data_IF_804792897360
#
_entry.id   IF_804792897360
#
_cell.length_a   1.000
_cell.length_b   1.000
_cell.length_c   1.000
_cell.angle_alpha   90.00
_cell.angle_beta   90.00
_cell.angle_gamma   90.00
#
_symmetry.space_group_name_H-M   'P 1'
#
loop_
_entity.id
_entity.type
_entity.pdbx_description
1 polymer ?
#
# COMPACT_ATOMS: atom_id res chain seq x y z
N UNK A 1 23.64 -14.28 11.18
CA UNK A 1 22.46 -13.58 10.47
C UNK A 1 22.59 -12.70 9.28
N UNK A 2 22.01 -14.17 8.59
CA UNK A 2 22.13 -13.51 7.10
C UNK A 2 21.30 -12.60 6.16
N UNK A 3 21.57 -11.34 6.11
CA UNK A 3 21.32 -10.03 5.44
C UNK A 3 20.50 -10.85 4.29
N UNK A 4 19.15 -10.27 3.81
CA UNK A 4 18.57 -10.84 2.58
C UNK A 4 19.06 -9.33 1.50
N UNK A 5 19.95 -9.85 0.13
CA UNK A 5 20.00 -9.02 -0.44
C UNK A 5 19.38 -8.67 -1.89
N UNK A 6 18.83 -7.77 -1.79
CA UNK A 6 18.47 -7.09 -2.59
C UNK A 6 17.89 -5.33 -2.14
N UNK A 7 18.50 -4.55 -3.33
CA UNK A 7 18.20 -2.84 -3.21
C UNK A 7 19.43 -2.03 -4.05
N UNK A 8 19.37 -2.03 -5.07
CA UNK A 8 20.09 -1.00 -5.94
C UNK A 8 18.91 0.44 -5.77
N UNK A 9 19.52 1.28 -6.26
CA UNK A 9 19.19 2.62 -7.22
C UNK A 9 17.75 2.48 -7.32
N UNK A 10 17.19 1.35 -8.05
CA UNK A 10 15.73 0.84 -8.12
C UNK A 10 14.57 0.83 -7.06
N UNK A 11 15.23 0.42 -6.06
CA UNK A 11 14.60 1.26 -4.59
C UNK A 11 14.00 2.70 -5.00
N UNK A 12 14.90 3.80 -5.37
CA UNK A 12 14.55 4.94 -4.87
C UNK A 12 13.41 5.53 -6.24
N UNK A 13 13.80 4.56 -7.61
CA UNK A 13 12.69 5.13 -8.55
C UNK A 13 11.51 4.43 -8.54
N UNK A 14 11.57 3.51 -8.00
CA UNK A 14 10.40 2.64 -7.45
C UNK A 14 9.01 3.52 -6.25
N UNK A 15 9.86 4.26 -5.40
CA UNK A 15 9.37 4.84 -4.56
C UNK A 15 9.02 5.93 -5.02
N UNK A 16 9.78 6.69 -5.92
CA UNK A 16 9.63 7.60 -6.25
C UNK A 16 8.06 7.81 -7.49
N UNK A 17 8.19 6.72 -8.05
CA UNK A 17 6.81 6.39 -9.39
C UNK A 17 5.63 6.15 -8.18
N UNK A 18 6.16 5.26 -7.42
CA UNK A 18 4.65 5.25 -6.75
C UNK A 18 4.12 6.51 -6.07
N UNK A 19 5.05 7.26 -5.56
CA UNK A 19 4.66 9.07 -4.82
C UNK A 19 3.40 9.52 -5.88
N UNK A 20 4.34 9.44 -6.90
CA UNK A 20 3.98 10.20 -8.08
C UNK A 20 2.33 9.58 -8.66
N UNK A 21 2.41 8.55 -8.63
CA UNK A 21 0.77 8.17 -9.13
C UNK A 21 0.19 7.77 -8.04
N UNK A 22 -0.04 7.47 -7.10
CA UNK A 22 -0.71 7.89 -5.93
C UNK A 22 -1.24 9.93 -5.61
N UNK A 23 0.06 10.36 -5.64
CA UNK A 23 -0.47 11.73 -5.82
C UNK A 23 -1.19 12.50 -6.92
N UNK A 24 -1.20 11.72 -8.31
CA UNK A 24 -1.75 12.04 -9.57
C UNK A 24 -3.28 11.11 -9.22
N UNK A 25 -3.53 10.23 -8.40
CA UNK A 25 -4.27 9.65 -8.40
C UNK A 25 -5.53 10.27 -7.29
N UNK A 26 -5.16 10.73 -6.31
CA UNK A 26 -5.92 11.23 -5.33
C UNK A 26 -6.46 12.58 -6.17
N UNK A 27 -5.67 13.17 -6.51
CA UNK A 27 -5.64 14.50 -7.19
C UNK A 27 -7.20 14.82 -7.97
N UNK A 28 -7.08 13.81 -9.01
CA UNK A 28 -8.10 13.41 -9.83
C UNK A 28 -9.80 13.03 -9.77
N UNK A 29 -9.40 12.35 -8.20
CA UNK A 29 -10.56 11.51 -7.51
C UNK A 29 -11.33 12.66 -6.52
N UNK A 30 -10.44 13.91 -6.27
CA UNK A 30 -10.49 14.51 -5.18
C UNK A 30 -12.13 14.83 -4.45
N UNK A 31 -12.83 15.56 -6.08
CA UNK A 31 -13.91 16.06 -6.20
C UNK A 31 -15.17 14.84 -6.99
N UNK A 32 -15.05 13.32 -7.04
CA UNK A 32 -15.30 12.61 -8.00
C UNK A 32 -16.33 11.51 -7.42
N UNK A 33 -17.00 11.14 -7.41
CA UNK A 33 -17.62 11.64 -8.64
C UNK A 33 -18.48 13.22 -8.11
N UNK A 34 -18.99 13.89 -7.36
CA UNK A 34 -19.08 15.24 -7.07
C UNK A 34 -18.78 15.55 -5.53
N UNK A 35 -18.68 17.09 -5.31
CA UNK A 35 -18.28 17.26 -3.95
C UNK A 35 -19.06 16.82 -2.93
N UNK A 36 -20.40 16.56 -3.04
CA UNK A 36 -21.33 16.33 -2.00
C UNK A 36 -21.29 14.86 -1.82
N UNK A 37 -20.61 14.47 -2.55
CA UNK A 37 -20.52 12.77 -2.29
C UNK A 37 -19.14 12.10 -2.92
N UNK A 38 -18.04 12.55 -2.89
CA UNK A 38 -16.82 12.04 -2.83
C UNK A 38 -16.66 10.37 -2.87
N UNK A 39 -15.81 9.86 -3.70
CA UNK A 39 -15.61 8.45 -3.71
C UNK A 39 -14.50 8.60 -2.43
N UNK A 40 -15.08 7.25 -1.48
CA UNK A 40 -13.91 6.73 -0.40
C UNK A 40 -12.54 6.26 -0.61
N UNK A 41 -11.31 6.72 -0.39
CA UNK A 41 -9.92 6.86 -1.35
C UNK A 41 -9.53 5.65 -0.23
N UNK A 42 -9.04 4.35 -0.93
CA UNK A 42 -8.13 3.42 -0.03
C UNK A 42 -6.71 3.12 -0.22
N UNK A 43 -5.89 3.06 0.60
CA UNK A 43 -4.66 2.58 -0.52
C UNK A 43 -4.75 1.04 0.44
N UNK A 44 -4.00 -0.41 -0.63
CA UNK A 44 -3.87 -1.45 -0.11
C UNK A 44 -2.56 -1.66 -0.24
N UNK A 45 -2.06 -2.41 0.98
CA UNK A 45 0.07 -2.63 0.81
C UNK A 45 -0.12 -3.95 1.67
N UNK A 46 -0.26 -4.92 0.77
CA UNK A 46 0.09 -6.87 1.12
C UNK A 46 1.15 -6.69 2.08
N UNK A 47 2.34 -6.45 1.66
CA UNK A 47 3.76 -6.11 2.07
C UNK A 47 4.37 -5.16 2.22
N UNK A 48 4.05 -4.38 3.30
CA UNK A 48 3.39 -2.87 4.16
C UNK A 48 5.38 -2.51 4.96
N UNK A 49 5.85 -3.84 5.32
CA UNK A 49 6.66 -3.42 5.83
C UNK A 49 7.18 -3.19 7.62
N UNK A 50 8.48 -2.80 7.42
CA UNK A 50 8.31 -2.15 8.87
C UNK A 50 7.76 -0.29 9.01
N UNK A 51 7.62 -0.03 7.68
CA UNK A 51 7.80 1.41 6.75
C UNK A 51 8.61 2.22 6.49
N UNK A 52 9.93 1.37 6.47
CA UNK A 52 11.00 1.93 6.12
C UNK A 52 12.01 1.22 5.17
N UNK A 53 13.02 1.33 4.23
CA UNK A 53 13.37 0.86 3.60
C UNK A 53 14.99 1.54 3.49
N UNK A 54 16.20 0.68 3.24
CA UNK A 54 17.10 0.93 3.60
C UNK A 54 18.14 -0.06 2.53
N UNK A 55 18.87 0.63 1.86
CA UNK A 55 19.36 0.04 0.87
C UNK A 55 21.15 -0.97 1.06
N UNK A 56 21.43 -1.60 0.56
CA UNK A 56 22.86 -2.42 1.38
C UNK A 56 23.71 -1.40 1.14
N UNK A 57 24.48 -1.02 1.91
CA UNK A 57 25.87 -0.36 1.75
C UNK A 57 25.16 1.53 1.74
N UNK A 58 24.01 1.66 1.55
CA UNK A 58 23.33 3.16 2.09
C UNK A 58 23.22 3.58 3.18
N UNK A 59 23.49 4.15 3.92
CA UNK A 59 23.13 4.74 5.27
C UNK A 59 22.43 5.70 5.37
N UNK A 60 21.22 6.12 4.42
CA UNK A 60 20.03 6.55 3.96
C UNK A 60 19.11 6.04 4.38
N UNK A 61 18.00 6.39 5.63
CA UNK A 61 16.86 5.36 5.76
C UNK A 61 16.41 6.29 4.87
N UNK A 62 15.14 5.80 3.89
CA UNK A 62 13.70 6.33 3.30
C UNK A 62 12.39 5.59 3.82
N UNK A 63 11.57 6.27 3.82
CA UNK A 63 10.57 5.86 3.90
C UNK A 63 9.90 5.15 2.76
N UNK A 64 8.93 3.84 3.18
CA UNK A 64 8.70 2.75 2.95
C UNK A 64 6.98 3.42 2.27
N UNK A 65 6.69 2.23 1.04
CA UNK A 65 5.63 2.35 0.53
C UNK A 65 4.14 2.86 1.63
N UNK A 66 3.82 2.39 2.42
CA UNK A 66 3.14 3.19 3.81
C UNK A 66 3.49 4.07 4.41
N UNK A 67 4.48 4.39 4.76
CA UNK A 67 4.53 6.25 4.82
C UNK A 67 4.24 7.13 3.75
N UNK A 68 5.10 6.78 2.63
CA UNK A 68 4.37 7.54 0.95
C UNK A 68 3.20 7.62 1.07
N UNK A 69 2.10 6.92 1.18
CA UNK A 69 1.09 6.58 1.17
C UNK A 69 0.43 7.27 1.97
N UNK A 70 0.83 7.72 3.30
CA UNK A 70 0.70 8.22 4.42
C UNK A 70 0.49 9.39 4.25
N UNK A 71 1.95 10.45 3.21
CA UNK A 71 1.98 11.37 3.49
C UNK A 71 1.39 11.90 2.04
N UNK A 72 0.80 11.66 1.25
CA UNK A 72 0.13 12.66 0.05
C UNK A 72 -1.27 13.39 0.90
N UNK A 73 -0.96 14.68 0.34
CA UNK A 73 -1.36 15.71 1.45
C UNK A 73 -2.64 16.36 0.55
N UNK A 74 -2.40 16.40 -0.51
CA UNK A 74 -3.45 17.37 -1.23
C UNK A 74 -4.49 16.26 -1.26
N UNK A 75 -4.77 15.30 -1.36
CA UNK A 75 -6.17 14.80 -1.27
C UNK A 75 -5.50 13.02 -0.22
N UNK A 76 -6.01 13.55 0.94
CA UNK A 76 -5.33 11.96 1.43
C UNK A 76 -6.24 10.62 1.50
N UNK A 77 -5.65 9.86 1.52
CA UNK A 77 -6.52 8.38 1.86
C UNK A 77 -7.54 8.12 2.81
N UNK A 78 -8.50 8.10 3.07
CA UNK A 78 -9.56 7.94 3.83
C UNK A 78 -8.76 6.47 5.17
N UNK A 79 -8.54 5.45 4.42
CA UNK A 79 -8.49 4.22 4.91
C UNK A 79 -7.13 3.26 4.49
N UNK A 80 -6.56 2.91 5.13
CA UNK A 80 -5.07 2.16 4.97
C UNK A 80 -5.48 1.12 5.33
N UNK A 81 -5.24 0.10 4.80
CA UNK A 81 -5.74 -1.89 5.23
C UNK A 81 -3.78 -1.92 4.52
N UNK A 82 -2.66 -2.04 5.50
CA UNK A 82 -1.43 -2.62 6.05
C UNK A 82 -1.59 -4.01 6.24
N UNK A 83 -0.28 -4.35 5.31
CA UNK A 83 -0.35 -6.49 5.85
C UNK A 83 1.20 -6.14 5.50
N UNK A 84 2.11 -7.21 6.75
CA UNK A 84 3.14 -7.57 6.40
C UNK A 84 3.04 -9.02 7.41
N UNK A 85 3.17 -10.24 7.17
CA UNK A 85 3.24 -11.44 7.45
C UNK A 85 4.33 -11.45 8.68
N UNK A 86 5.09 -10.59 9.00
CA UNK A 86 6.01 -10.95 9.96
C UNK A 86 5.89 -9.55 10.90
N UNK A 87 5.24 -9.89 12.39
CA UNK A 87 4.33 -9.16 13.10
C UNK A 87 5.21 -8.29 13.78
N UNK A 88 6.60 -8.22 13.52
CA UNK A 88 7.66 -7.25 13.86
C UNK A 88 7.89 -6.23 13.13
N UNK A 89 7.89 -6.16 11.90
CA UNK A 89 7.17 -5.40 10.68
C UNK A 89 5.93 -4.24 10.85
N UNK A 90 4.98 -5.25 11.12
CA UNK A 90 3.68 -4.44 11.70
C UNK A 90 3.87 -3.86 13.02
N UNK A 91 4.58 -4.79 14.05
CA UNK A 91 5.08 -3.11 15.55
C UNK A 91 5.30 -2.47 15.27
N UNK A 92 6.68 -2.22 14.66
CA UNK A 92 7.41 -1.12 14.44
C UNK A 92 6.53 0.07 13.54
N UNK A 93 6.16 -0.48 11.93
CA UNK A 93 5.16 0.24 11.25
C UNK A 93 4.62 1.62 11.81
N UNK A 94 3.72 0.53 13.36
CA UNK A 94 2.70 0.98 14.02
C UNK A 94 2.99 2.26 15.03
N UNK A 95 4.24 1.69 15.90
CA UNK A 95 4.59 2.90 16.38
C UNK A 95 5.18 4.21 15.60
N UNK A 96 5.80 4.10 14.24
CA UNK A 96 5.95 5.07 13.49
C UNK A 96 4.85 6.41 13.36
N UNK A 97 3.70 4.91 12.89
CA UNK A 97 2.90 5.81 12.42
C UNK A 97 2.00 6.84 13.48
N UNK A 98 1.77 6.29 14.38
CA UNK A 98 1.33 6.57 15.92
C UNK A 98 2.06 8.20 16.25
N UNK A 99 2.97 8.33 15.90
CA UNK A 99 3.80 9.47 16.20
C UNK A 99 3.93 9.89 15.01
N UNK A 100 4.11 9.93 13.88
CA UNK A 100 3.45 10.95 12.58
C UNK A 100 2.38 11.28 12.26
N UNK A 101 1.41 10.62 12.40
CA UNK A 101 -0.14 10.03 11.75
C UNK A 101 -0.75 9.81 12.95
N UNK A 102 -1.17 10.37 13.88
CA UNK A 102 -2.19 10.04 14.81
C UNK A 102 -3.44 9.46 14.66
N UNK A 103 -3.61 10.51 13.60
CA UNK A 103 -5.21 10.63 13.06
C UNK A 103 -6.05 9.55 11.82
N UNK A 104 -4.78 8.81 11.34
CA UNK A 104 -5.30 8.34 10.38
C UNK A 104 -5.67 6.98 10.56
N UNK A 105 -6.56 6.46 9.57
CA UNK A 105 -7.37 5.68 9.80
C UNK A 105 -6.44 4.69 9.36
N UNK A 106 -5.97 3.36 9.98
CA UNK A 106 -5.44 2.53 9.31
C UNK A 106 -5.66 0.93 9.72
N UNK A 107 -5.83 0.39 8.72
CA UNK A 107 -6.52 -1.68 9.59
C UNK A 107 -5.21 -2.10 9.51
N UNK A 108 -4.29 -2.64 10.25
CA UNK A 108 -3.21 -3.30 10.21
C UNK A 108 -3.08 -4.64 10.60
N UNK A 109 -2.77 -5.36 9.14
CA UNK A 109 -2.48 -6.99 9.16
C UNK A 109 -1.69 -7.74 9.65
N UNK A 110 -1.67 -9.07 9.89
CA UNK A 110 -0.36 -9.73 10.53
C UNK A 110 -0.92 -11.03 9.61
N UNK A 111 -0.99 -11.04 8.67
CA UNK A 111 -1.26 -12.37 7.70
C UNK A 111 -0.51 -12.99 6.21
N UNK A 112 -0.42 -14.04 5.82
CA UNK A 112 0.13 -14.23 4.64
C UNK A 112 -0.63 -13.50 3.52
N UNK A 113 0.17 -12.37 2.43
CA UNK A 113 -0.51 -11.66 1.65
C UNK A 113 -2.30 -11.94 0.75
N UNK A 114 -1.81 -13.21 0.38
CA UNK A 114 -3.36 -13.83 0.04
C UNK A 114 -4.11 -14.32 0.36
N UNK A 115 -4.23 -14.48 2.29
CA UNK A 115 -5.10 -14.46 3.10
C UNK A 115 -5.78 -13.18 3.64
N UNK A 116 -4.82 -12.22 3.58
CA UNK A 116 -5.40 -11.08 3.89
C UNK A 116 -6.00 -10.27 2.66
N UNK A 117 -5.69 -10.57 1.43
CA UNK A 117 -6.13 -9.95 0.26
C UNK A 117 -7.51 -11.12 -0.36
N UNK A 118 -7.45 -11.94 0.04
CA UNK A 118 -9.04 -12.98 -0.11
C UNK A 118 -9.80 -12.71 1.02
N UNK A 119 -10.09 -12.38 2.27
CA UNK A 119 -10.71 -11.62 2.88
C UNK A 119 -10.86 -10.13 2.79
N UNK A 120 -9.89 -9.25 2.29
CA UNK A 120 -9.84 -8.03 2.23
C UNK A 120 -10.77 -7.81 0.59
N UNK A 121 -10.89 -8.00 -0.20
CA UNK A 121 -11.01 -8.03 -1.73
C UNK A 121 -12.50 -7.89 -2.15
N UNK A 122 -13.20 -9.17 -1.28
CA UNK A 122 -14.86 -8.76 -1.21
C UNK A 122 -15.48 -7.80 -0.17
N UNK A 123 -14.76 -7.00 0.46
CA UNK A 123 -15.18 -6.40 1.42
C UNK A 123 -14.89 -4.95 0.66
N UNK A 124 -14.09 -5.03 -0.73
CA UNK A 124 -13.94 -3.68 -1.32
C UNK A 124 -14.30 -3.73 -2.61
N UNK A 125 -15.16 -4.76 -2.84
CA UNK A 125 -16.25 -5.03 -4.38
C UNK A 125 -17.30 -3.82 -4.38
N UNK A 126 -17.21 -3.49 -5.76
CA UNK A 126 -18.24 -2.20 -6.15
C UNK A 126 -19.32 -3.10 -5.69
N UNK A 127 -19.75 -4.06 -5.53
CA UNK A 127 -21.40 -4.45 -4.94
C UNK A 127 -21.84 -4.27 -3.89
N UNK A 128 -20.75 -4.43 -2.71
CA UNK A 128 -20.49 -4.23 -1.79
C UNK A 128 -20.25 -2.51 -1.02
N UNK A 129 -19.37 -2.20 -1.70
CA UNK A 129 -19.09 -0.84 -1.27
C UNK A 129 -18.52 0.37 -2.85
N UNK A 130 -19.88 0.76 -3.37
CA UNK A 130 -19.63 1.05 -4.79
C UNK A 130 -18.96 2.43 -4.91
N UNK A 131 -18.59 3.38 -3.90
CA UNK A 131 -17.89 4.87 -3.42
C UNK A 131 -16.83 4.14 -3.24
N UNK A 132 -16.16 3.29 -3.16
CA UNK A 132 -14.63 3.26 -2.74
C UNK A 132 -13.81 3.10 -3.90
N UNK A 133 -12.83 3.72 -3.68
CA UNK A 133 -11.99 3.55 -5.05
C UNK A 133 -10.43 3.35 -4.38
N UNK A 134 -9.48 3.05 -5.02
CA UNK A 134 -8.10 2.57 -4.57
C UNK A 134 -7.43 1.99 -5.20
N UNK A 135 -5.93 1.80 -4.79
CA UNK A 135 -4.99 1.83 -5.23
C UNK A 135 -4.07 0.51 -4.02
N UNK A 136 -3.89 -0.87 -5.10
CA UNK A 136 -3.00 -1.78 -4.35
C UNK A 136 -1.70 -1.77 -5.06
N UNK A 137 -0.85 -1.75 -3.80
CA UNK A 137 0.38 -1.90 -4.08
C UNK A 137 1.20 -3.25 -4.02
N UNK A 138 1.73 -3.95 -5.08
CA UNK A 138 2.13 -5.44 -4.74
C UNK A 138 3.57 -5.78 -4.93
N UNK A 139 4.49 -5.43 -4.08
CA UNK A 139 5.80 -5.41 -3.73
C UNK A 139 6.13 -6.73 -3.05
N UNK A 140 6.03 -8.29 -3.63
CA UNK A 140 6.22 -8.90 -2.88
C UNK A 140 7.73 -9.44 -3.14
N UNK A 141 8.42 -9.90 -1.85
CA UNK A 141 9.81 -10.44 -2.01
C UNK A 141 10.10 -11.60 -2.72
N UNK A 142 11.23 -11.42 -3.67
CA UNK A 142 11.60 -12.63 -4.99
C UNK A 142 10.56 -12.74 -6.01
N UNK A 143 9.73 -11.84 -5.94
CA UNK A 143 8.48 -11.35 -7.40
C UNK A 143 7.46 -12.38 -7.51
N UNK A 144 7.25 -13.31 -6.75
CA UNK A 144 5.91 -14.29 -6.52
C UNK A 144 5.01 -13.38 -5.89
N UNK A 145 4.06 -13.08 -7.00
CA UNK A 145 2.82 -12.90 -6.70
C UNK A 145 2.22 -13.78 -6.80
N UNK A 146 0.80 -14.60 -6.01
CA UNK A 146 -0.12 -15.11 -6.47
C UNK A 146 -1.09 -14.91 -7.42
N UNK A 147 -1.06 -15.37 -8.62
CA UNK A 147 -1.95 -14.85 -9.46
C UNK A 147 -3.49 -14.87 -9.02
N UNK A 148 -4.02 -15.96 -8.18
CA UNK A 148 -5.20 -16.15 -7.48
C UNK A 148 -5.45 -14.20 -6.71
N UNK A 149 -4.63 -13.76 -6.11
CA UNK A 149 -4.49 -12.40 -5.10
C UNK A 149 -4.67 -11.70 -6.55
N UNK A 150 -4.07 -11.39 -7.49
CA UNK A 150 -4.13 -10.67 -8.53
C UNK A 150 -6.10 -10.33 -8.97
N UNK A 151 -6.27 -12.09 -9.39
CA UNK A 151 -7.38 -11.97 -9.57
C UNK A 151 -8.57 -11.61 -8.69
N UNK A 152 -8.45 -11.89 -7.54
CA UNK A 152 -9.36 -11.44 -6.15
C UNK A 152 -9.66 -9.99 -6.30
N UNK A 153 -8.15 -9.47 -6.62
CA UNK A 153 -8.38 -8.12 -6.86
C UNK A 153 -9.23 -7.41 -8.07
N UNK A 154 -8.62 -7.79 -8.84
CA UNK A 154 -9.55 -7.37 -10.02
C UNK A 154 -11.25 -7.73 -10.44
N UNK A 155 -11.39 -8.79 -9.26
CA UNK A 155 -13.11 -8.76 -9.08
C UNK A 155 -13.17 -7.83 -8.15
N UNK A 156 -12.46 -6.82 -7.56
CA UNK A 156 -13.14 -5.63 -6.69
C UNK A 156 -13.99 -4.88 -7.83
N UNK A 157 -13.30 -5.01 -8.98
CA UNK A 157 -13.73 -3.36 -10.04
C UNK A 157 -13.88 -1.91 -9.32
N UNK A 158 -12.54 -1.67 -8.46
CA UNK A 158 -12.35 -0.65 -7.86
C UNK A 158 -11.35 -0.24 -7.32
N UNK A 159 -10.05 -1.16 -7.89
CA UNK A 159 -8.87 -0.86 -7.60
C UNK A 159 -8.02 -0.77 -8.49
N UNK A 160 -7.18 0.05 -8.99
CA UNK A 160 -5.93 0.06 -9.45
C UNK A 160 -4.56 -0.73 -8.65
N UNK A 161 -4.12 -1.81 -9.77
CA UNK A 161 -2.97 -2.36 -9.03
C UNK A 161 -1.65 -1.75 -9.84
N UNK A 162 -0.63 -1.36 -8.96
CA UNK A 162 0.96 -1.24 -9.13
C UNK A 162 1.25 -2.68 -8.94
N UNK A 163 2.02 -2.95 -9.82
CA UNK A 163 2.52 -4.27 -9.06
C UNK A 163 4.16 -4.49 -9.90
N UNK A 164 5.23 -4.94 -8.95
CA UNK A 164 6.57 -4.72 -9.45
C UNK A 164 6.77 -5.81 -9.92
N UNK A 165 7.45 -6.07 -11.05
CA UNK A 165 8.18 -7.11 -11.74
C UNK A 165 9.45 -6.95 -11.77
N UNK A 166 10.56 -7.79 -11.12
CA UNK A 166 12.08 -7.14 -11.08
C UNK A 166 12.26 -7.27 -12.65
N UNK A 167 13.48 -7.15 -13.11
CA UNK A 167 13.97 -7.39 -14.34
C UNK A 167 14.67 -8.57 -14.32
#
# INVERSE_FOLDING_TARGET
>A
MQAQQFGGEHTDEKLKILRLYLDFFTSVLKAMPSLANPFKLVYVDPFCGNGRSQSIGDTRVRDGSPLIALDIDNRPFDELYLNDKTKGNVTTLRKIVAIRHPNRRINYHNEPAESFLSELCPILRKSVRPDVRGVVFLDPFATQVSWVSVEAIAQTNTLDVILLFPR
#
